data_IF_984638569071
#
_entry.id   IF_984638569071
#
_cell.length_a   1.000
_cell.length_b   1.000
_cell.length_c   1.000
_cell.angle_alpha   90.00
_cell.angle_beta   90.00
_cell.angle_gamma   90.00
#
_symmetry.space_group_name_H-M   'P 1'
#
loop_
_entity.id
_entity.type
_entity.pdbx_description
1 polymer ?
#
# COMPACT_ATOMS: atom_id res chain seq x y z
N UNK A 1 -15.28 -5.36 12.28
CA UNK A 1 -14.77 -4.75 10.92
C UNK A 1 -15.03 -3.16 10.53
N UNK A 2 -14.03 -2.23 10.79
CA UNK A 2 -13.83 -1.15 10.86
C UNK A 2 -13.23 -0.46 9.60
N UNK A 3 -13.71 0.15 8.70
CA UNK A 3 -12.98 1.05 7.48
C UNK A 3 -12.26 2.51 8.10
N UNK A 4 -11.37 2.65 7.30
CA UNK A 4 -10.66 4.25 7.90
C UNK A 4 -10.41 4.66 6.20
N UNK A 5 -9.88 5.93 6.28
CA UNK A 5 -9.74 6.83 5.13
C UNK A 5 -8.08 7.36 5.42
N UNK A 6 -7.50 6.89 4.45
CA UNK A 6 -6.11 8.00 4.16
C UNK A 6 -5.80 8.23 3.12
N UNK A 7 -6.25 9.37 3.30
CA UNK A 7 -6.26 10.26 1.25
C UNK A 7 -7.38 9.50 0.78
N UNK A 8 -6.72 9.04 -0.95
CA UNK A 8 -7.42 8.17 -1.94
C UNK A 8 -7.53 6.85 -1.31
N UNK A 9 -6.51 6.46 -0.25
CA UNK A 9 -6.96 5.43 -0.32
C UNK A 9 -7.81 4.37 0.87
N UNK A 10 -7.98 3.67 1.74
CA UNK A 10 -8.59 3.50 2.67
C UNK A 10 -8.18 1.86 3.29
N UNK A 11 -8.80 1.58 4.25
CA UNK A 11 -8.05 -0.07 4.85
C UNK A 11 -9.18 -0.28 5.53
N UNK A 12 -9.31 -1.84 6.25
CA UNK A 12 -10.10 -2.11 6.41
C UNK A 12 -9.58 -2.78 7.30
N UNK A 13 -9.49 -2.61 8.92
CA UNK A 13 -8.94 -3.30 9.84
C UNK A 13 -9.86 -4.82 10.13
N UNK A 14 -9.00 -6.05 10.09
CA UNK A 14 -10.10 -7.17 10.42
C UNK A 14 -8.89 -7.53 12.04
N UNK A 15 -9.44 -7.27 13.01
CA UNK A 15 -8.29 -8.19 14.52
C UNK A 15 -7.43 -7.52 14.21
N UNK A 16 -6.03 -7.76 13.72
CA UNK A 16 -4.73 -7.22 13.86
C UNK A 16 -4.38 -7.09 12.27
N UNK A 17 -5.16 -7.41 11.35
CA UNK A 17 -4.77 -7.36 9.33
C UNK A 17 -5.13 -6.09 9.42
N UNK A 18 -4.32 -5.21 8.25
CA UNK A 18 -5.09 -4.32 7.44
C UNK A 18 -5.28 -4.66 6.22
N UNK A 19 -6.50 -4.29 5.51
CA UNK A 19 -6.58 -4.76 4.14
C UNK A 19 -6.43 -3.56 3.30
N UNK A 20 -5.73 -2.81 2.65
CA UNK A 20 -5.63 -2.01 2.14
C UNK A 20 -6.45 -2.05 0.87
N UNK A 21 -7.42 -1.03 0.54
CA UNK A 21 -8.85 -0.96 -0.28
C UNK A 21 -7.74 0.43 -1.22
N UNK A 22 -8.22 0.88 -3.03
CA UNK A 22 -8.55 2.01 -3.52
C UNK A 22 -7.27 2.72 -3.58
N UNK A 23 -5.79 2.44 -3.59
CA UNK A 23 -4.67 3.41 -3.53
C UNK A 23 -4.77 3.74 -5.02
N UNK A 24 -5.69 4.95 -5.12
CA UNK A 24 -6.02 5.55 -6.68
C UNK A 24 -4.99 6.79 -6.74
N UNK A 25 -4.61 7.38 -7.75
CA UNK A 25 -4.03 8.51 -8.00
C UNK A 25 -4.07 8.98 -9.58
N UNK A 26 -5.05 10.18 -9.37
CA UNK A 26 -5.23 10.45 -11.00
C UNK A 26 -4.44 10.61 -11.50
N UNK A 27 -4.49 10.12 -13.06
CA UNK A 27 -3.61 9.61 -13.90
C UNK A 27 -2.74 11.19 -13.80
N UNK A 28 -2.88 12.43 -14.14
CA UNK A 28 -2.72 13.65 -14.12
C UNK A 28 -1.56 13.98 -12.77
N UNK A 29 -1.43 13.45 -11.89
CA UNK A 29 -1.03 12.93 -10.89
C UNK A 29 0.39 12.39 -10.85
N UNK A 30 0.24 11.03 -11.46
CA UNK A 30 1.30 10.01 -11.81
C UNK A 30 2.36 10.38 -11.61
N UNK A 31 3.36 9.41 -11.39
CA UNK A 31 5.32 9.79 -11.62
C UNK A 31 5.39 10.80 -10.86
N UNK A 32 4.50 11.26 -9.73
CA UNK A 32 4.89 12.69 -8.73
C UNK A 32 5.22 12.23 -7.67
N UNK A 33 4.93 10.57 -7.36
CA UNK A 33 5.78 10.45 -6.09
C UNK A 33 4.19 10.11 -5.12
N UNK A 34 3.17 10.36 -5.37
CA UNK A 34 1.60 10.64 -4.85
C UNK A 34 1.50 9.23 -4.84
N UNK A 35 1.27 8.87 -5.37
CA UNK A 35 0.98 6.79 -4.83
C UNK A 35 1.94 6.67 -4.04
N UNK A 36 2.99 6.49 -4.04
CA UNK A 36 3.84 6.31 -2.89
C UNK A 36 3.73 6.83 -1.22
N UNK A 37 3.51 8.03 -1.50
CA UNK A 37 2.99 9.34 -0.12
C UNK A 37 1.73 8.67 0.24
N UNK A 38 0.74 8.54 -0.57
CA UNK A 38 -0.50 7.71 0.13
C UNK A 38 -0.21 6.28 0.40
N UNK A 39 0.63 5.77 0.16
CA UNK A 39 0.80 4.24 0.57
C UNK A 39 1.36 4.70 1.83
N UNK A 40 2.22 5.30 1.56
CA UNK A 40 3.01 5.41 3.10
C UNK A 40 2.17 6.07 4.27
N UNK A 41 1.15 7.22 3.87
CA UNK A 41 0.33 7.47 4.94
C UNK A 41 -0.85 6.14 5.68
N UNK A 42 -0.98 5.15 4.39
CA UNK A 42 -2.08 4.16 4.52
C UNK A 42 -1.28 3.47 5.74
N UNK A 43 0.20 3.30 5.22
CA UNK A 43 0.91 1.65 6.47
C UNK A 43 1.15 3.21 7.98
N UNK A 44 0.91 4.07 8.05
CA UNK A 44 1.31 4.86 9.19
C UNK A 44 -0.11 4.61 10.09
N UNK A 45 -1.35 5.02 9.59
CA UNK A 45 -2.42 4.89 9.83
C UNK A 45 -2.38 3.55 10.20
N UNK A 46 -2.18 2.35 9.85
CA UNK A 46 -2.59 0.95 9.55
C UNK A 46 -1.50 1.16 11.39
N UNK A 47 -0.15 1.32 11.35
CA UNK A 47 0.71 1.47 12.52
C UNK A 47 -0.04 1.85 13.91
N UNK A 48 -0.60 3.15 13.55
CA UNK A 48 -1.67 3.90 14.82
C UNK A 48 -2.69 3.20 15.06
N UNK A 49 -2.89 2.55 14.14
CA UNK A 49 -4.44 1.13 14.59
C UNK A 49 -3.77 -0.15 14.84
N UNK A 50 -2.83 -0.46 15.22
CA UNK A 50 -1.91 -1.56 15.73
C UNK A 50 -2.29 -2.85 15.00
N UNK A 51 -2.05 -2.72 13.55
CA UNK A 51 -1.87 -3.52 12.78
C UNK A 51 -0.88 -4.33 12.69
N UNK A 52 -0.69 -5.86 12.22
CA UNK A 52 0.39 -6.24 12.27
C UNK A 52 1.25 -6.98 11.25
N UNK A 53 0.16 -6.90 10.16
CA UNK A 53 0.11 -7.06 9.06
C UNK A 53 -0.40 -6.08 8.16
N UNK A 54 -0.25 -6.08 6.39
CA UNK A 54 -0.69 -5.67 5.83
C UNK A 54 -1.28 -6.57 4.81
N UNK A 55 -2.11 -6.44 3.77
CA UNK A 55 -2.53 -6.68 2.25
C UNK A 55 -3.33 -6.51 1.94
N UNK A 56 -3.14 -6.55 0.24
CA UNK A 56 -4.16 -5.65 -0.79
C UNK A 56 -3.80 -6.35 -2.05
N UNK A 57 -4.87 -6.08 -3.00
CA UNK A 57 -5.21 -7.16 -4.45
C UNK A 57 -4.72 -5.80 -5.16
N UNK A 58 -3.53 -6.53 -6.55
CA UNK A 58 -3.23 -5.48 -7.30
C UNK A 58 -3.22 -6.33 -8.56
N UNK A 59 -3.62 -5.63 -9.79
CA UNK A 59 -4.28 -6.43 -11.17
C UNK A 59 -2.46 -6.49 -11.73
N UNK A 60 -2.67 -7.78 -12.19
CA UNK A 60 -1.36 -8.67 -12.55
C UNK A 60 -0.95 -7.63 -13.84
N UNK A 61 -1.59 -6.96 -14.25
CA UNK A 61 -0.80 -6.18 -15.78
C UNK A 61 -0.22 -5.05 -14.78
N UNK A 62 -0.60 -5.02 -13.43
CA UNK A 62 -0.17 -3.28 -13.45
C UNK A 62 1.21 -3.61 -12.19
N UNK A 63 2.37 -3.85 -13.17
CA UNK A 63 4.06 -3.89 -12.67
C UNK A 63 4.06 -2.80 -11.63
N UNK A 64 3.96 -1.55 -12.52
CA UNK A 64 4.46 -0.50 -11.66
C UNK A 64 4.00 -0.28 -10.34
N UNK A 65 3.01 -0.50 -10.00
CA UNK A 65 1.98 -0.80 -8.30
C UNK A 65 2.64 -2.15 -7.64
N UNK A 66 2.89 -2.73 -8.39
CA UNK A 66 3.44 -4.61 -7.93
C UNK A 66 4.68 -3.95 -7.10
N UNK A 67 5.89 -2.89 -8.05
CA UNK A 67 7.34 -2.47 -7.51
C UNK A 67 7.18 -1.51 -6.70
N UNK A 68 6.45 -0.52 -6.63
CA UNK A 68 5.86 -0.05 -5.45
C UNK A 68 5.57 -0.91 -4.67
N UNK A 69 4.71 -1.78 -4.31
CA UNK A 69 4.43 -2.41 -2.65
C UNK A 69 5.95 -3.18 -2.45
N UNK A 70 6.26 -3.96 -3.47
CA UNK A 70 7.42 -4.64 -3.26
C UNK A 70 8.69 -3.65 -1.96
N UNK A 71 8.70 -2.59 -2.47
CA UNK A 71 9.82 -1.58 -1.81
C UNK A 71 8.95 -1.64 -0.41
N UNK A 72 7.72 -1.52 -0.25
CA UNK A 72 7.84 -1.27 0.93
C UNK A 72 7.00 -2.85 1.64
N UNK A 73 7.99 -3.78 1.54
CA UNK A 73 7.81 -4.84 2.23
C UNK A 73 6.49 -6.12 1.41
N UNK A 74 5.88 -5.82 0.79
CA UNK A 74 5.02 -6.87 0.17
C UNK A 74 5.14 -8.35 -0.72
N UNK A 75 4.86 -9.30 -0.40
CA UNK A 75 5.24 -10.08 -1.65
C UNK A 75 3.99 -10.48 -2.02
N UNK A 76 4.12 -11.25 -2.98
CA UNK A 76 2.85 -12.47 -3.72
C UNK A 76 2.56 -13.38 -2.58
N UNK A 77 1.14 -13.60 -2.21
CA UNK A 77 0.63 -14.88 -1.67
C UNK A 77 -0.03 -15.15 -2.45
N UNK A 78 -0.74 -14.67 -3.40
CA UNK A 78 -2.14 -15.56 -3.67
C UNK A 78 -2.36 -14.90 -5.08
N UNK A 79 -3.69 -15.60 -5.74
CA UNK A 79 -4.35 -14.71 -7.03
C UNK A 79 -5.66 -15.19 -6.71
N UNK A 80 -6.63 -13.87 -7.10
CA UNK A 80 -7.75 -13.73 -7.05
C UNK A 80 -8.25 -14.39 -8.69
N UNK A 81 -8.76 -15.28 -9.03
CA UNK A 81 -8.97 -15.31 -10.42
C UNK A 81 -10.30 -14.48 -10.73
N UNK A 82 -10.26 -13.85 -12.50
CA UNK A 82 -11.20 -12.95 -12.58
C UNK A 82 -12.08 -11.76 -11.57
N UNK A 83 -10.92 -11.25 -10.98
CA UNK A 83 -11.37 -10.36 -9.46
C UNK A 83 -11.77 -9.23 -10.42
N UNK A 84 -11.66 -8.15 -11.20
CA UNK A 84 -11.41 -6.92 -11.49
C UNK A 84 -12.66 -7.43 -12.67
N UNK A 85 -14.04 -6.98 -12.26
CA UNK A 85 -15.12 -7.08 -13.27
C UNK A 85 -15.12 -6.61 -14.49
N UNK A 86 -14.47 -5.59 -15.01
CA UNK A 86 -14.36 -4.47 -15.96
C UNK A 86 -14.05 -5.58 -17.11
N UNK A 87 -12.85 -6.39 -16.79
CA UNK A 87 -12.19 -6.94 -18.30
C UNK A 87 -11.91 -8.36 -17.16
N UNK A 88 -12.27 -8.37 -15.95
CA UNK A 88 -11.68 -10.28 -15.79
C UNK A 88 -10.63 -10.44 -15.49
N UNK A 89 -9.61 -9.30 -15.36
CA UNK A 89 -8.32 -9.77 -15.24
C UNK A 89 -8.30 -10.19 -13.56
N UNK A 90 -6.81 -10.83 -13.38
CA UNK A 90 -6.64 -11.69 -12.07
C UNK A 90 -6.15 -10.59 -11.12
N UNK A 91 -6.15 -11.08 -9.88
CA UNK A 91 -5.31 -9.68 -9.32
C UNK A 91 -4.46 -10.51 -8.28
N UNK A 92 -2.88 -10.38 -8.07
CA UNK A 92 -2.35 -11.02 -7.10
C UNK A 92 -2.09 -10.38 -5.71
N UNK A 93 -2.57 -11.48 -4.94
CA UNK A 93 -2.65 -11.00 -3.42
C UNK A 93 -1.47 -10.78 -2.73
N UNK A 94 -1.03 -9.21 -2.28
CA UNK A 94 0.55 -9.21 -2.00
C UNK A 94 0.05 -8.73 -0.66
N UNK A 95 1.37 -9.37 0.41
CA UNK A 95 0.91 -9.37 2.30
C UNK A 95 2.30 -9.68 2.69
N UNK A 96 2.11 -8.24 3.30
CA UNK A 96 3.76 -8.06 4.32
C UNK A 96 4.01 -9.27 5.25
N UNK A 97 5.07 -8.87 6.44
CA UNK A 97 5.62 -9.75 7.21
C UNK A 97 5.19 -8.99 7.91
N UNK A 98 5.38 -8.98 8.93
CA UNK A 98 4.84 -8.28 10.58
C UNK A 98 5.50 -6.69 10.59
N UNK A 99 4.74 -5.85 10.25
CA UNK A 99 5.13 -4.22 10.15
C UNK A 99 5.42 -3.73 11.41
N UNK A 100 5.66 -4.10 12.78
CA UNK A 100 5.77 -3.85 13.90
C UNK A 100 7.25 -4.34 14.20
N UNK A 101 7.78 -4.59 13.47
CA UNK A 101 9.67 -4.91 14.05
C UNK A 101 10.06 -3.92 13.86
N UNK A 102 11.27 -3.66 14.51
CA UNK A 102 12.54 -2.60 14.31
C UNK A 102 12.54 -2.68 13.11
N UNK A 103 13.41 -3.39 12.29
CA UNK A 103 13.70 -3.20 10.78
C UNK A 103 13.01 -2.91 9.94
N UNK A 104 11.13 -3.49 9.77
CA UNK A 104 10.47 -2.72 9.42
C UNK A 104 10.46 -0.97 9.54
N UNK A 105 10.03 -0.47 10.55
CA UNK A 105 10.03 0.83 11.34
C UNK A 105 10.85 1.74 10.21
N UNK A 106 12.85 0.75 10.68
CA UNK A 106 13.73 1.88 10.17
C UNK A 106 13.59 1.78 8.70
N UNK A 107 13.18 1.24 8.15
CA UNK A 107 12.98 0.74 6.51
C UNK A 107 11.80 1.97 5.96
N UNK A 108 10.86 1.94 6.53
CA UNK A 108 9.27 2.99 6.49
C UNK A 108 10.68 4.63 6.84
N UNK A 109 11.11 4.48 7.95
CA UNK A 109 11.78 5.90 7.94
C UNK A 109 12.79 6.28 6.58
N UNK A 110 13.58 5.50 6.52
CA UNK A 110 14.11 5.52 5.26
C UNK A 110 13.79 5.92 4.06
N UNK A 111 12.90 5.03 3.82
CA UNK A 111 11.47 5.58 2.76
C UNK A 111 11.09 6.21 2.23
N UNK A 112 10.53 7.34 3.69
CA UNK A 112 9.79 8.39 4.10
C UNK A 112 10.77 9.41 3.48
N UNK A 113 11.88 9.72 4.35
CA UNK A 113 13.10 10.37 4.12
C UNK A 113 13.47 10.42 2.25
N UNK A 114 13.39 9.23 1.67
CA UNK A 114 13.68 9.74 0.13
C UNK A 114 12.71 10.07 -0.04
N UNK A 115 11.65 10.19 0.28
CA UNK A 115 10.17 10.30 -0.36
C UNK A 115 10.33 11.83 -0.14
N UNK A 116 10.77 12.45 1.09
CA UNK A 116 10.71 13.93 1.14
C UNK A 116 11.71 14.92 0.51
N UNK A 117 12.74 13.94 0.43
CA UNK A 117 14.03 14.30 -0.77
C UNK A 117 13.75 14.30 -1.90
N UNK A 118 12.77 13.73 -2.67
CA UNK A 118 12.53 13.57 -3.74
C UNK A 118 11.16 15.15 -3.95
N UNK A 119 10.43 15.60 -3.21
CA UNK A 119 9.30 16.17 -3.11
C UNK A 119 9.00 17.12 -2.05
N UNK A 120 10.20 17.72 -1.97
CA UNK A 120 10.09 19.10 -0.71
C UNK A 120 9.35 20.55 -1.44
N UNK A 121 8.73 20.70 -0.05
CA UNK A 121 7.86 21.58 -0.64
C UNK A 121 6.34 20.71 -0.90
N UNK A 122 6.12 20.11 -1.23
CA UNK A 122 4.71 19.17 -1.71
C UNK A 122 4.09 18.32 -0.67
N UNK A 123 4.40 18.45 0.45
CA UNK A 123 3.41 17.74 1.24
C UNK A 123 4.08 18.49 2.92
#
# INVERSE_FOLDING_TARGET
TQQFLAGFSGLWLLVDEAHITNIAVRQAYRGRGLGEYLLLSTIDLALELQATVLTLEVRVSNTIAQRLYAKYGFTTRGIRKGYYLDNREDALIMTTDAITTPDYLEKIKKRRRALHARLPGQF
#
